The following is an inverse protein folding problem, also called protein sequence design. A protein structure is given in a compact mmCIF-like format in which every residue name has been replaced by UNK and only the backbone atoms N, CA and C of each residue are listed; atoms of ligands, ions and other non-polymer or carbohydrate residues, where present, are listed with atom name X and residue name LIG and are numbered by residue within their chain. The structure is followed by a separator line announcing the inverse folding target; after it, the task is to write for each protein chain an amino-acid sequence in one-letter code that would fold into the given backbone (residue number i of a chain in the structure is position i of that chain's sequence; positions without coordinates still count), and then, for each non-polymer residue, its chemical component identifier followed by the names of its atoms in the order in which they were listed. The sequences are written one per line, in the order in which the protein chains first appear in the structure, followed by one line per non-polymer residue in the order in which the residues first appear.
data_IF_009359476392
#
_entry.id   IF_009359476392
#
_cell.length_a   1.000
_cell.length_b   1.000
_cell.length_c   1.000
_cell.angle_alpha   90.00
_cell.angle_beta   90.00
_cell.angle_gamma   90.00
#
_symmetry.space_group_name_H-M   'P 1'
#
loop_
_entity.id
_entity.type
_entity.pdbx_description
1 polymer ?
#
# COMPACT_ATOMS: atom_id res chain seq x y z
N UNK A 1 60.64 43.07 -42.81
CA UNK A 1 60.27 44.01 -41.55
C UNK A 1 59.41 43.80 -40.76
N UNK A 2 59.35 42.93 -39.82
CA UNK A 2 59.13 43.17 -38.51
C UNK A 2 58.04 43.36 -37.46
N UNK A 3 57.50 42.28 -36.47
CA UNK A 3 56.97 43.19 -35.87
C UNK A 3 55.34 43.33 -35.87
N UNK A 4 54.67 42.61 -35.20
CA UNK A 4 54.64 40.88 -34.70
C UNK A 4 53.50 40.95 -34.10
N UNK A 5 52.67 39.58 -33.83
CA UNK A 5 51.66 39.28 -33.52
C UNK A 5 51.74 38.87 -31.90
N UNK A 6 51.16 39.75 -31.49
CA UNK A 6 50.99 39.99 -30.03
C UNK A 6 49.60 39.19 -30.00
N UNK A 7 49.81 37.68 -28.92
CA UNK A 7 48.73 37.17 -28.50
C UNK A 7 47.65 38.02 -27.99
N UNK A 8 46.64 38.51 -27.82
CA UNK A 8 45.41 38.84 -26.60
C UNK A 8 45.31 37.88 -25.52
N UNK A 9 46.66 37.63 -24.76
CA UNK A 9 46.34 36.60 -23.69
C UNK A 9 45.76 37.45 -22.83
N UNK A 10 44.52 37.40 -22.73
CA UNK A 10 43.71 37.49 -21.23
C UNK A 10 43.79 37.24 -20.50
N UNK A 11 44.91 38.10 -19.69
CA UNK A 11 45.60 37.93 -18.27
C UNK A 11 45.26 39.36 -17.51
N UNK A 12 44.06 39.32 -17.33
CA UNK A 12 43.26 40.33 -16.59
C UNK A 12 43.51 40.02 -14.62
N UNK A 13 45.19 40.80 -14.99
CA UNK A 13 45.82 40.95 -13.48
C UNK A 13 45.52 42.13 -13.02
N UNK A 14 43.85 41.95 -12.37
CA UNK A 14 43.95 43.35 -11.43
C UNK A 14 44.57 43.12 -9.85
N UNK A 15 45.81 43.95 -10.43
CA UNK A 15 46.62 43.71 -9.70
C UNK A 15 45.87 44.77 -8.56
N UNK A 16 45.54 44.28 -7.40
CA UNK A 16 45.28 45.05 -5.99
C UNK A 16 46.10 44.36 -5.10
N UNK A 17 47.44 45.27 -4.98
CA UNK A 17 48.48 44.42 -4.01
C UNK A 17 48.36 44.55 -2.69
N UNK A 18 47.59 43.62 -1.81
CA UNK A 18 46.69 43.49 -0.49
C UNK A 18 45.55 42.86 -0.35
N UNK A 19 44.73 43.03 -1.39
CA UNK A 19 43.39 42.32 -1.86
C UNK A 19 42.88 41.21 -2.62
N UNK A 20 43.92 40.70 -2.89
CA UNK A 20 43.73 39.83 -4.10
C UNK A 20 44.82 38.30 -3.16
N UNK A 21 43.91 37.44 -3.40
CA UNK A 21 44.19 35.86 -2.87
C UNK A 21 45.78 35.34 -3.51
N UNK A 22 46.77 35.04 -2.61
CA UNK A 22 47.74 34.56 -2.87
C UNK A 22 47.52 32.40 -2.76
N UNK A 23 46.67 31.99 -2.22
CA UNK A 23 46.55 30.35 -2.33
C UNK A 23 45.06 30.41 -2.83
N UNK A 24 44.58 28.89 -2.17
CA UNK A 24 43.35 28.40 -2.84
C UNK A 24 42.74 28.29 -3.87
N UNK A 25 43.71 27.99 -5.26
CA UNK A 25 43.13 28.41 -6.33
C UNK A 25 43.18 26.87 -7.32
N UNK A 26 43.28 25.77 -6.28
CA UNK A 26 42.02 24.44 -6.15
C UNK A 26 40.55 25.17 -6.64
N UNK A 27 40.38 25.10 -8.38
CA UNK A 27 38.77 25.14 -8.29
C UNK A 27 37.59 23.48 -8.10
N UNK A 28 38.09 22.59 -8.19
CA UNK A 28 37.46 21.50 -7.26
C UNK A 28 36.78 21.53 -5.92
N UNK A 29 37.95 22.04 -4.40
CA UNK A 29 37.32 22.67 -3.55
C UNK A 29 37.02 23.89 -3.49
N UNK A 30 37.19 24.99 -4.28
CA UNK A 30 37.15 26.55 -3.77
C UNK A 30 36.79 27.08 -5.61
N UNK A 31 35.80 26.74 -6.64
CA UNK A 31 35.34 27.76 -7.25
C UNK A 31 35.37 28.71 -7.67
N UNK A 32 35.55 29.56 -8.63
CA UNK A 32 35.57 30.77 -9.24
C UNK A 32 34.22 31.39 -8.80
N UNK A 33 33.37 31.16 -8.38
CA UNK A 33 31.80 31.48 -8.43
C UNK A 33 31.65 32.37 -7.26
N UNK A 34 30.44 33.59 -7.18
CA UNK A 34 30.10 34.10 -6.53
C UNK A 34 29.21 33.32 -5.33
N UNK A 35 28.84 33.74 -3.98
CA UNK A 35 27.94 32.88 -3.11
C UNK A 35 26.82 33.23 -3.25
N UNK A 36 26.41 34.39 -3.72
CA UNK A 36 24.90 34.66 -4.91
C UNK A 36 24.58 33.70 -5.58
N UNK A 37 25.74 33.30 -6.50
CA UNK A 37 25.23 32.22 -7.45
C UNK A 37 25.49 30.84 -6.61
N UNK A 38 25.93 30.08 -5.80
CA UNK A 38 26.81 28.80 -5.11
C UNK A 38 25.38 28.47 -4.10
N UNK A 39 24.19 29.45 -3.47
CA UNK A 39 23.30 29.43 -2.63
C UNK A 39 22.38 28.45 -3.04
N UNK A 40 21.96 29.04 -4.64
CA UNK A 40 20.92 27.69 -5.37
C UNK A 40 21.55 26.17 -5.08
N UNK A 41 22.88 26.21 -5.07
CA UNK A 41 23.33 24.58 -5.00
C UNK A 41 23.55 24.07 -4.09
N UNK A 42 23.46 25.12 -2.85
CA UNK A 42 23.52 24.27 -1.41
C UNK A 42 22.40 23.25 -0.62
N UNK A 43 22.42 22.29 -0.19
CA UNK A 43 21.24 21.44 -0.67
C UNK A 43 20.81 21.07 1.03
N UNK A 44 19.69 22.33 0.64
CA UNK A 44 19.16 22.54 2.13
C UNK A 44 18.00 21.14 2.40
N UNK A 45 17.97 20.93 1.46
CA UNK A 45 16.67 19.35 1.57
C UNK A 45 17.15 18.52 1.13
N UNK A 46 18.78 17.98 1.61
CA UNK A 46 19.36 17.13 1.09
C UNK A 46 18.74 15.25 0.98
N UNK A 47 18.51 14.79 0.40
CA UNK A 47 17.52 13.40 0.55
C UNK A 47 18.86 12.04 0.30
N UNK A 48 20.03 12.74 -0.10
CA UNK A 48 20.95 11.74 -0.42
C UNK A 48 22.40 12.30 0.08
N UNK A 49 23.18 11.71 1.08
CA UNK A 49 23.46 10.77 1.40
C UNK A 49 22.27 10.81 2.78
N UNK A 50 21.81 9.32 3.21
CA UNK A 50 20.60 9.70 3.93
C UNK A 50 21.25 10.17 5.49
N UNK A 51 20.11 10.66 6.55
CA UNK A 51 20.72 11.37 7.83
C UNK A 51 20.10 10.36 8.87
N UNK A 52 19.63 9.34 8.96
CA UNK A 52 19.25 8.22 9.73
C UNK A 52 20.15 7.01 9.73
N UNK A 53 20.78 7.38 10.81
CA UNK A 53 21.54 5.75 10.91
C UNK A 53 20.63 4.31 11.48
N UNK A 54 20.95 3.54 10.83
CA UNK A 54 20.50 1.78 10.95
C UNK A 54 20.28 1.62 12.83
N UNK A 55 20.50 2.24 13.58
CA UNK A 55 20.61 2.05 15.17
C UNK A 55 19.32 3.07 15.47
N UNK A 56 18.92 3.91 14.75
CA UNK A 56 17.65 4.91 15.18
C UNK A 56 16.20 3.89 14.66
N UNK A 57 16.52 3.09 13.47
CA UNK A 57 15.11 2.72 13.22
C UNK A 57 14.26 1.91 14.48
N UNK A 58 15.14 0.93 15.29
CA UNK A 58 14.50 0.46 16.00
C UNK A 58 13.60 1.28 17.14
N UNK A 59 14.58 2.57 17.93
CA UNK A 59 13.97 3.48 18.57
C UNK A 59 13.13 4.29 17.75
N UNK A 60 12.72 4.78 16.61
CA UNK A 60 11.75 5.21 16.00
C UNK A 60 10.50 4.34 16.27
N UNK A 61 10.69 2.71 15.59
CA UNK A 61 9.66 1.78 15.82
C UNK A 61 8.73 1.79 17.09
N UNK A 62 9.65 1.48 18.22
CA UNK A 62 9.53 1.63 19.14
C UNK A 62 8.67 3.20 19.91
N UNK A 63 8.97 4.21 19.33
CA UNK A 63 8.54 5.65 19.72
C UNK A 63 6.79 5.90 19.16
N UNK A 64 7.03 4.98 17.75
CA UNK A 64 5.61 5.58 17.17
C UNK A 64 4.26 3.97 17.89
N UNK A 65 4.90 3.21 18.64
CA UNK A 65 4.23 2.14 19.08
C UNK A 65 4.20 1.38 18.33
N UNK A 66 4.31 0.71 17.81
CA UNK A 66 4.44 -0.55 16.77
C UNK A 66 5.14 -1.68 17.29
N UNK A 67 4.93 -2.67 17.17
CA UNK A 67 5.10 -4.25 18.05
C UNK A 67 5.36 -5.28 17.05
N UNK A 68 6.44 -5.89 17.36
CA UNK A 68 7.57 -6.82 16.31
C UNK A 68 6.39 -8.30 16.53
N UNK A 69 5.31 -8.60 16.14
CA UNK A 69 4.92 -9.75 16.02
C UNK A 69 5.25 -10.68 15.42
N UNK A 70 5.48 -12.50 16.09
CA UNK A 70 5.56 -13.80 15.11
C UNK A 70 5.18 -13.52 13.74
N UNK A 71 6.10 -14.21 13.13
CA UNK A 71 5.29 -14.33 11.53
C UNK A 71 4.42 -14.78 11.41
N UNK A 72 3.64 -15.88 12.17
CA UNK A 72 2.33 -16.26 12.08
C UNK A 72 1.79 -15.46 12.26
N UNK A 73 1.48 -14.28 12.70
CA UNK A 73 0.59 -12.93 13.09
C UNK A 73 0.48 -12.05 11.48
N UNK A 74 1.33 -11.55 11.67
CA UNK A 74 1.69 -10.54 10.56
C UNK A 74 3.17 -10.53 10.46
N UNK A 75 3.67 -9.72 9.22
CA UNK A 75 4.69 -9.17 9.02
C UNK A 75 5.09 -8.37 8.00
N UNK A 76 6.08 -6.99 7.82
CA UNK A 76 6.41 -6.39 6.82
C UNK A 76 6.35 -7.25 5.73
N UNK A 77 6.27 -6.70 4.35
CA UNK A 77 6.45 -7.39 3.50
C UNK A 77 7.70 -6.47 2.44
N UNK A 78 7.59 -7.08 1.06
CA UNK A 78 8.81 -6.79 0.87
C UNK A 78 8.50 -5.33 0.17
N UNK A 79 7.13 -4.46 0.32
CA UNK A 79 7.31 -3.02 0.07
C UNK A 79 7.41 -2.38 1.31
N UNK A 80 7.43 -2.80 2.92
CA UNK A 80 7.51 -2.74 4.20
C UNK A 80 6.08 -2.13 3.87
N UNK A 81 5.07 -2.88 3.81
CA UNK A 81 3.96 -2.89 4.18
C UNK A 81 3.37 -3.65 5.68
N UNK A 82 2.95 -3.26 6.74
CA UNK A 82 2.09 -4.33 7.64
C UNK A 82 0.76 -5.47 7.00
N UNK A 83 1.02 -6.43 6.94
CA UNK A 83 0.24 -7.78 6.32
C UNK A 83 -0.46 -8.66 7.43
N UNK A 84 -1.26 -8.80 7.96
CA UNK A 84 -1.74 -9.88 8.81
C UNK A 84 -2.26 -11.48 7.23
N UNK A 85 -1.50 -12.41 8.46
CA UNK A 85 -1.32 -13.76 7.79
C UNK A 85 -3.15 -14.22 7.50
N UNK A 86 -3.56 -14.88 6.75
CA UNK A 86 -4.69 -15.47 6.39
C UNK A 86 -5.47 -15.93 8.15
N UNK A 87 -4.32 -17.17 8.55
CA UNK A 87 -4.68 -17.41 9.59
C UNK A 87 -4.96 -16.80 10.95
N UNK A 88 -3.87 -16.16 11.23
CA UNK A 88 -4.15 -14.80 12.10
C UNK A 88 -5.20 -14.04 12.15
N UNK A 89 -5.98 -13.38 10.80
CA UNK A 89 -6.92 -12.67 10.56
C UNK A 89 -8.50 -13.80 10.44
N UNK A 90 -8.35 -14.76 10.27
CA UNK A 90 -9.21 -15.56 10.63
C UNK A 90 -9.64 -15.72 12.68
N UNK A 91 -8.58 -15.79 13.12
CA UNK A 91 -8.40 -16.44 14.55
C UNK A 91 -8.89 -14.67 15.49
N UNK A 92 -8.53 -13.69 14.64
CA UNK A 92 -9.22 -12.27 15.04
C UNK A 92 -10.66 -12.21 14.77
N UNK A 93 -11.18 -13.06 13.78
CA UNK A 93 -12.56 -12.89 13.74
C UNK A 93 -13.30 -13.67 14.33
N UNK A 94 -12.92 -14.98 14.78
CA UNK A 94 -13.34 -15.94 15.71
C UNK A 94 -13.62 -15.33 17.43
N UNK A 95 -12.31 -14.91 17.53
CA UNK A 95 -12.40 -13.98 19.03
C UNK A 95 -13.09 -12.31 18.70
N UNK A 96 -13.44 -12.30 17.84
CA UNK A 96 -14.06 -10.66 17.53
C UNK A 96 -15.14 -10.73 17.22
N UNK A 97 -16.02 -11.90 16.80
CA UNK A 97 -16.86 -11.48 15.96
C UNK A 97 -18.06 -10.60 16.39
N UNK A 98 -18.24 -11.09 18.00
CA UNK A 98 -19.14 -10.92 18.84
C UNK A 98 -19.29 -9.53 18.89
N UNK A 99 -18.17 -8.60 19.34
CA UNK A 99 -17.58 -7.42 19.45
C UNK A 99 -18.49 -5.90 18.91
N UNK A 100 -18.48 -4.97 20.21
CA UNK A 100 -19.19 -3.94 19.59
C UNK A 100 -18.54 -2.85 18.49
N UNK A 101 -17.07 -3.26 18.28
CA UNK A 101 -16.88 -2.48 17.05
C UNK A 101 -16.48 -3.18 15.87
N UNK A 102 -16.47 -4.86 16.44
CA UNK A 102 -16.90 -5.61 15.16
C UNK A 102 -18.16 -5.22 13.58
N UNK A 103 -17.78 -4.97 12.34
CA UNK A 103 -18.68 -4.39 11.36
C UNK A 103 -19.07 -5.16 10.24
N UNK A 104 -19.59 -4.84 9.28
CA UNK A 104 -19.82 -5.84 8.27
C UNK A 104 -18.30 -5.52 6.89
N UNK A 105 -17.73 -4.80 7.51
CA UNK A 105 -16.38 -4.58 6.52
C UNK A 105 -15.09 -5.36 6.94
N UNK A 106 -15.37 -5.57 8.38
CA UNK A 106 -14.43 -6.98 9.08
C UNK A 106 -14.50 -7.96 8.78
N UNK A 107 -15.95 -8.03 8.10
CA UNK A 107 -15.76 -9.49 7.41
C UNK A 107 -15.63 -9.57 6.21
N UNK A 108 -16.05 -8.56 5.42
CA UNK A 108 -15.32 -8.89 4.15
C UNK A 108 -13.84 -8.96 4.05
N UNK A 109 -13.16 -8.02 4.95
CA UNK A 109 -11.90 -8.06 4.81
C UNK A 109 -11.23 -9.67 5.41
N UNK A 110 -12.06 -10.09 6.17
CA UNK A 110 -11.68 -11.45 6.87
C UNK A 110 -11.97 -12.32 5.36
N UNK A 111 -12.67 -12.28 4.78
CA UNK A 111 -13.06 -13.43 3.41
C UNK A 111 -11.87 -13.11 2.34
N UNK A 112 -11.10 -11.33 1.89
CA UNK A 112 -10.32 -10.94 1.68
C UNK A 112 -9.01 -11.77 2.11
N UNK A 113 -8.85 -11.93 3.12
CA UNK A 113 -7.77 -12.17 3.91
C UNK A 113 -7.17 -14.16 3.46
N UNK A 114 -8.51 -14.40 3.49
CA UNK A 114 -8.29 -16.18 3.29
C UNK A 114 -8.75 -16.34 1.62
N UNK A 115 -8.56 -15.58 0.86
CA UNK A 115 -8.95 -16.20 -0.72
C UNK A 115 -7.03 -16.42 -0.91
N UNK A 116 -6.26 -16.28 -0.77
CA UNK A 116 -4.92 -16.85 -1.28
C UNK A 116 -5.37 -18.72 -0.49
N UNK A 117 -5.74 -18.75 0.41
CA UNK A 117 -5.53 -19.84 1.03
C UNK A 117 -7.17 -20.66 0.66
N UNK A 118 -7.84 -20.13 0.34
CA UNK A 118 -9.49 -20.49 -0.54
C UNK A 118 -8.67 -21.27 -1.64
N UNK A 119 -8.01 -20.65 -2.64
CA UNK A 119 -7.42 -20.87 -4.27
C UNK A 119 -6.65 -22.03 -3.81
N UNK A 120 -6.25 -22.18 -2.77
CA UNK A 120 -5.28 -23.45 -2.66
C UNK A 120 -5.73 -24.48 -2.33
N UNK A 121 -6.36 -24.38 -1.16
CA UNK A 121 -7.48 -25.65 -0.79
C UNK A 121 -9.02 -25.18 -0.02
N UNK A 122 -9.73 -25.25 -1.75
CA UNK A 122 -10.97 -24.62 -1.18
C UNK A 122 -11.61 -25.03 -0.73
N UNK A 123 -11.83 -26.75 -0.32
CA UNK A 123 -12.44 -28.11 0.30
C UNK A 123 -12.54 -27.12 1.89
N UNK A 124 -11.17 -27.00 2.20
CA UNK A 124 -10.90 -26.61 3.61
C UNK A 124 -11.28 -25.09 3.58
N UNK A 125 -10.98 -24.02 3.31
CA UNK A 125 -10.71 -22.95 3.47
C UNK A 125 -12.61 -22.07 2.98
N UNK A 126 -13.45 -23.00 2.18
CA UNK A 126 -14.92 -22.13 1.86
C UNK A 126 -15.52 -22.61 3.18
N UNK A 127 -15.26 -23.94 4.03
CA UNK A 127 -16.45 -23.85 5.44
C UNK A 127 -15.86 -22.71 6.41
N UNK A 128 -14.97 -21.93 6.58
CA UNK A 128 -14.33 -20.88 7.26
C UNK A 128 -15.18 -19.75 6.26
N UNK A 129 -15.52 -19.63 5.03
CA UNK A 129 -16.06 -18.48 4.27
C UNK A 129 -17.59 -18.35 4.77
N UNK A 130 -18.35 -20.12 4.68
CA UNK A 130 -19.42 -20.27 5.06
C UNK A 130 -19.92 -19.92 6.24
N UNK A 131 -18.83 -20.40 7.66
CA UNK A 131 -18.88 -19.80 8.81
C UNK A 131 -19.14 -17.77 8.81
N UNK A 132 -18.24 -17.39 7.88
CA UNK A 132 -18.08 -15.71 8.10
C UNK A 132 -19.73 -15.49 7.65
N UNK A 133 -20.18 -16.12 6.56
CA UNK A 133 -21.20 -15.55 5.49
C UNK A 133 -22.42 -15.89 6.73
N UNK A 134 -22.79 -17.23 7.36
CA UNK A 134 -23.86 -17.24 8.03
C UNK A 134 -23.83 -16.29 9.27
N UNK A 135 -22.78 -16.03 9.65
CA UNK A 135 -22.86 -14.95 10.90
C UNK A 135 -22.87 -13.81 10.80
N UNK A 136 -22.44 -13.03 9.50
CA UNK A 136 -22.71 -11.74 9.10
C UNK A 136 -24.00 -11.48 8.88
N UNK A 137 -25.10 -12.66 8.18
CA UNK A 137 -26.58 -12.48 7.58
C UNK A 137 -27.07 -12.51 9.12
N UNK A 138 -26.63 -13.14 9.87
CA UNK A 138 -27.15 -13.66 11.86
C UNK A 138 -26.98 -12.12 12.47
N UNK A 139 -26.09 -11.74 11.97
CA UNK A 139 -25.74 -10.18 12.75
C UNK A 139 -25.99 -8.72 12.03
N UNK A 140 -25.93 -9.27 10.45
CA UNK A 140 -26.45 -7.26 10.04
C UNK A 140 -27.01 -7.97 8.63
N UNK A 141 -27.59 -8.49 8.25
CA UNK A 141 -28.27 -9.28 7.04
C UNK A 141 -27.51 -9.41 5.90
N UNK A 142 -27.97 -9.23 4.63
CA UNK A 142 -27.71 -9.46 3.48
C UNK A 142 -27.84 -8.16 3.11
N UNK A 143 -26.02 -7.75 2.40
CA UNK A 143 -25.38 -6.38 1.94
C UNK A 143 -24.76 -7.11 0.82
N UNK A 144 -24.15 -5.97 -0.04
CA UNK A 144 -23.32 -5.83 -1.20
C UNK A 144 -22.25 -6.55 -0.68
N UNK A 145 -21.73 -5.89 0.55
CA UNK A 145 -20.11 -6.40 0.89
C UNK A 145 -19.79 -7.97 1.51
N UNK A 146 -20.88 -8.61 1.63
CA UNK A 146 -20.73 -9.97 1.95
C UNK A 146 -20.78 -10.69 0.72
N UNK A 147 -21.98 -10.39 0.09
CA UNK A 147 -22.42 -11.28 -1.22
C UNK A 147 -21.01 -10.76 -2.01
N UNK A 148 -20.60 -9.98 -2.44
CA UNK A 148 -19.45 -9.57 -3.22
C UNK A 148 -18.29 -10.57 -2.90
N UNK A 149 -17.65 -10.44 -1.64
CA UNK A 149 -16.70 -11.38 -0.89
C UNK A 149 -17.22 -12.77 -1.39
N UNK A 150 -18.11 -13.51 -0.77
CA UNK A 150 -18.16 -14.63 -0.96
C UNK A 150 -18.30 -15.17 -2.40
N UNK A 151 -18.90 -14.19 -3.19
CA UNK A 151 -18.51 -14.68 -4.23
C UNK A 151 -17.42 -14.40 -5.02
N UNK A 152 -16.20 -13.62 -4.68
CA UNK A 152 -14.79 -13.26 -4.97
C UNK A 152 -14.15 -14.97 -4.39
N UNK A 153 -14.45 -15.13 -3.05
CA UNK A 153 -13.92 -16.39 -2.74
C UNK A 153 -14.19 -17.89 -3.82
N UNK A 154 -16.08 -17.59 -3.89
CA UNK A 154 -15.68 -18.72 -5.04
C UNK A 154 -15.30 -18.91 -5.81
N UNK A 155 -15.51 -17.59 -6.59
CA UNK A 155 -14.92 -17.26 -7.96
C UNK A 155 -12.89 -17.73 -7.78
N UNK A 156 -12.19 -17.17 -7.03
CA UNK A 156 -10.90 -17.88 -6.74
C UNK A 156 -11.24 -20.17 -6.34
N UNK A 157 -12.25 -20.29 -5.35
CA UNK A 157 -12.14 -21.49 -5.30
C UNK A 157 -12.89 -22.54 -6.51
N UNK A 158 -12.93 -21.97 -7.83
CA UNK A 158 -13.44 -22.01 -9.48
C UNK A 158 -14.82 -22.43 -9.08
N UNK A 159 -16.08 -22.10 -8.57
CA UNK A 159 -17.26 -22.83 -8.26
C UNK A 159 -17.75 -21.41 -8.91
N UNK A 160 -18.02 -21.38 -10.07
CA UNK A 160 -18.81 -20.80 -11.02
C UNK A 160 -20.54 -20.82 -10.43
N UNK A 161 -20.98 -21.97 -10.23
CA UNK A 161 -21.62 -22.71 -10.34
C UNK A 161 -22.39 -21.84 -8.92
N UNK A 162 -21.70 -21.84 -7.84
CA UNK A 162 -22.24 -21.38 -6.60
C UNK A 162 -22.06 -19.54 -7.07
N UNK A 163 -21.12 -19.02 -7.64
CA UNK A 163 -21.41 -17.91 -8.46
C UNK A 163 -22.52 -17.64 -8.89
N UNK A 164 -23.15 -18.40 -9.94
CA UNK A 164 -24.21 -17.89 -10.64
C UNK A 164 -25.47 -18.01 -9.39
N UNK A 165 -25.23 -19.03 -8.54
CA UNK A 165 -26.44 -18.96 -7.62
C UNK A 165 -26.70 -18.19 -6.57
N UNK A 166 -25.34 -17.22 -5.93
CA UNK A 166 -25.24 -15.79 -5.31
C UNK A 166 -25.96 -15.02 -5.94
N UNK A 167 -25.43 -14.39 -7.25
CA UNK A 167 -25.99 -13.70 -8.51
C UNK A 167 -27.59 -13.91 -8.21
N UNK A 168 -27.83 -14.64 -8.39
CA UNK A 168 -29.57 -15.07 -8.42
C UNK A 168 -30.55 -14.62 -7.09
N UNK A 169 -29.84 -15.21 -5.83
CA UNK A 169 -30.17 -14.98 -4.69
C UNK A 169 -30.17 -13.35 -4.43
N UNK A 170 -29.06 -12.87 -4.93
CA UNK A 170 -29.18 -11.25 -4.45
C UNK A 170 -30.33 -10.50 -5.31
N UNK A 171 -30.30 -10.91 -6.60
CA UNK A 171 -31.67 -10.66 -7.12
C UNK A 171 -32.92 -10.79 -6.62
N UNK A 172 -32.65 -12.52 -6.14
CA UNK A 172 -34.64 -12.32 -4.97
C UNK A 172 -34.91 -11.62 -4.25
N UNK A 173 -33.85 -11.50 -3.37
CA UNK A 173 -33.63 -10.49 -1.94
C UNK A 173 -33.53 -8.66 -2.51
N UNK A 174 -33.73 -8.65 -3.80
CA UNK A 174 -33.82 -7.24 -4.00
C UNK A 174 -32.47 -6.54 -3.50
N UNK A 175 -31.22 -7.08 -3.61
CA UNK A 175 -29.73 -6.95 -3.91
C UNK A 175 -29.53 -6.49 -5.08
N UNK A 176 -29.75 -4.84 -5.21
CA UNK A 176 -29.12 -4.98 -7.04
C UNK A 176 -28.13 -4.93 -7.14
N UNK A 177 -27.25 -6.52 -8.11
CA UNK A 177 -25.66 -7.20 -8.42
C UNK A 177 -25.09 -5.19 -9.13
N UNK A 178 -23.91 -5.22 -8.50
CA UNK A 178 -23.14 -3.75 -8.32
C UNK A 178 -22.04 -4.15 -9.26
N UNK A 179 -21.18 -3.22 -9.74
CA UNK A 179 -19.86 -2.82 -10.51
C UNK A 179 -18.98 -4.36 -10.33
N UNK A 180 -18.74 -4.31 -8.71
CA UNK A 180 -17.83 -5.58 -7.94
C UNK A 180 -19.01 -7.31 -8.07
N UNK A 181 -19.68 -6.88 -8.23
CA UNK A 181 -20.53 -8.12 -8.25
C UNK A 181 -20.71 -9.04 -9.89
N UNK A 182 -20.63 -7.79 -11.10
CA UNK A 182 -20.27 -7.96 -12.50
C UNK A 182 -18.82 -8.61 -12.49
N UNK A 183 -17.77 -7.69 -11.72
CA UNK A 183 -16.32 -8.05 -11.62
C UNK A 183 -15.78 -9.22 -11.32
N UNK A 184 -16.46 -9.92 -10.36
CA UNK A 184 -16.66 -11.40 -9.95
C UNK A 184 -17.17 -12.26 -10.43
N UNK A 185 -18.12 -12.16 -11.39
CA UNK A 185 -18.86 -13.08 -12.42
C UNK A 185 -17.68 -13.10 -13.40
N UNK A 186 -17.22 -12.04 -14.16
CA UNK A 186 -15.59 -11.89 -15.34
C UNK A 186 -14.83 -12.84 -14.75
N UNK A 187 -14.35 -12.66 -13.46
CA UNK A 187 -13.58 -13.38 -12.55
C UNK A 187 -13.44 -15.01 -12.86
N UNK A 188 -14.27 -15.03 -12.29
CA UNK A 188 -15.16 -16.56 -12.13
C UNK A 188 -15.41 -17.28 -13.16
N UNK A 189 -15.48 -16.56 -14.34
CA UNK A 189 -15.90 -17.21 -15.80
C UNK A 189 -14.32 -17.72 -16.17
N UNK A 190 -13.35 -16.60 -15.94
CA UNK A 190 -12.10 -16.75 -16.03
C UNK A 190 -10.94 -18.08 -15.34
N UNK A 191 -11.17 -17.85 -14.22
CA UNK A 191 -10.60 -18.51 -13.24
C UNK A 191 -11.64 -20.08 -13.65
N UNK A 192 -12.20 -20.29 -13.83
CA UNK A 192 -12.72 -21.75 -14.26
C UNK A 192 -12.95 -22.17 -15.37
N UNK A 193 -12.22 -21.27 -16.27
CA UNK A 193 -12.19 -21.41 -17.76
C UNK A 193 -13.46 -22.25 -18.69
N UNK A 194 -14.63 -21.70 -17.79
CA UNK A 194 -15.71 -21.00 -18.86
C UNK A 194 -15.36 -20.17 -19.73
N UNK A 195 -16.07 -20.35 -21.02
CA UNK A 195 -16.37 -19.84 -22.17
C UNK A 195 -15.98 -18.06 -22.43
N UNK A 196 -15.59 -17.78 -23.10
CA UNK A 196 -15.16 -16.05 -23.11
C UNK A 196 -16.33 -15.43 -22.78
N UNK A 197 -17.57 -15.50 -23.98
CA UNK A 197 -18.63 -15.06 -24.32
C UNK A 197 -19.60 -14.91 -23.02
N UNK A 198 -19.23 -15.97 -22.09
CA UNK A 198 -20.02 -15.93 -20.83
C UNK A 198 -19.80 -14.94 -20.39
N UNK A 199 -18.29 -14.61 -20.04
CA UNK A 199 -17.56 -12.94 -19.30
C UNK A 199 -18.53 -12.15 -19.91
N UNK A 200 -18.42 -11.84 -21.13
CA UNK A 200 -19.04 -10.69 -22.26
C UNK A 200 -20.37 -10.42 -21.86
N UNK A 201 -21.41 -11.59 -21.41
CA UNK A 201 -22.51 -11.35 -21.30
C UNK A 201 -22.79 -10.92 -19.84
N UNK A 202 -21.93 -11.31 -18.48
CA UNK A 202 -21.75 -10.95 -17.56
C UNK A 202 -21.48 -9.46 -17.83
N UNK A 203 -20.70 -8.74 -18.79
CA UNK A 203 -20.15 -7.34 -18.79
C UNK A 203 -21.11 -6.47 -19.48
N UNK A 204 -21.40 -7.04 -20.55
CA UNK A 204 -22.99 -6.11 -21.31
C UNK A 204 -24.01 -5.60 -20.14
N UNK A 205 -24.68 -7.42 -19.70
CA UNK A 205 -25.68 -7.05 -18.23
C UNK A 205 -25.14 -6.24 -17.70
N UNK A 206 -23.68 -5.81 -16.70
CA UNK A 206 -23.66 -5.03 -16.17
C UNK A 206 -23.70 -3.65 -16.57
N UNK A 207 -23.50 -3.24 -18.01
CA UNK A 207 -23.43 -2.21 -18.77
C UNK A 207 -24.95 -1.96 -18.75
N UNK A 208 -25.82 -2.98 -19.18
CA UNK A 208 -27.26 -2.81 -19.48
C UNK A 208 -27.45 -1.88 -18.10
N UNK A 209 -27.58 -2.61 -16.65
CA UNK A 209 -28.62 -2.19 -15.71
C UNK A 209 -27.35 -0.94 -14.95
N UNK A 210 -26.39 -0.09 -15.35
CA UNK A 210 -25.95 0.70 -14.81
C UNK A 210 -24.96 0.25 -14.22
N UNK A 211 -24.57 -0.48 -13.46
CA UNK A 211 -23.84 -0.69 -12.73
C UNK A 211 -22.27 -0.67 -13.24
N UNK A 212 -22.02 -1.00 -14.69
CA UNK A 212 -20.71 -0.33 -15.20
C UNK A 212 -20.76 0.58 -15.75
N UNK A 213 -19.91 1.71 -16.01
CA UNK A 213 -20.36 2.39 -16.94
C UNK A 213 -18.88 2.34 -17.87
N UNK A 214 -19.01 2.58 -19.05
CA UNK A 214 -18.73 2.02 -20.72
C UNK A 214 -18.21 3.35 -21.20
N UNK A 215 -17.06 3.94 -21.38
CA UNK A 215 -16.29 5.72 -21.79
C UNK A 215 -16.18 4.76 -23.74
N UNK A 216 -16.03 3.88 -23.72
CA UNK A 216 -15.30 3.30 -25.19
C UNK A 216 -16.40 2.50 -25.41
N UNK A 217 -16.19 2.16 -26.45
CA UNK A 217 -16.95 0.83 -27.55
C UNK A 217 -16.71 -0.59 -26.61
N UNK A 218 -17.88 -0.97 -26.41
CA UNK A 218 -18.02 -2.21 -25.50
C UNK A 218 -17.31 -3.35 -25.89
N UNK A 219 -16.81 -3.74 -26.93
CA UNK A 219 -15.80 -4.78 -26.95
C UNK A 219 -14.63 -4.42 -26.76
N UNK A 220 -13.92 -2.66 -26.98
CA UNK A 220 -13.03 -2.22 -26.51
C UNK A 220 -13.09 -2.23 -24.97
N UNK A 221 -13.74 -2.14 -24.22
CA UNK A 221 -14.21 -1.92 -22.74
C UNK A 221 -13.86 -3.41 -21.80
N UNK A 222 -14.47 -4.58 -22.54
CA UNK A 222 -14.44 -5.70 -22.14
C UNK A 222 -13.32 -6.13 -22.51
N UNK A 223 -12.49 -6.10 -23.60
CA UNK A 223 -10.86 -6.56 -23.53
C UNK A 223 -10.07 -5.67 -22.59
N UNK A 224 -10.40 -4.31 -22.24
CA UNK A 224 -9.35 -3.52 -21.32
C UNK A 224 -10.00 -4.79 -20.05
N UNK A 225 -11.03 -4.77 -19.58
CA UNK A 225 -11.27 -5.53 -18.35
C UNK A 225 -10.66 -7.06 -18.20
N UNK A 226 -10.72 -7.64 -19.84
CA UNK A 226 -10.25 -9.18 -19.39
C UNK A 226 -8.39 -9.04 -19.51
N UNK A 227 -7.89 -7.86 -20.03
CA UNK A 227 -6.43 -7.91 -19.68
C UNK A 227 -6.06 -7.45 -18.31
N UNK A 228 -6.85 -6.81 -17.97
CA UNK A 228 -6.72 -6.45 -16.51
C UNK A 228 -6.55 -7.62 -15.07
N UNK A 229 -7.66 -8.07 -15.64
CA UNK A 229 -8.07 -9.83 -15.00
C UNK A 229 -6.96 -10.60 -15.26
N UNK A 230 -6.51 -10.75 -16.79
CA UNK A 230 -5.09 -11.33 -16.64
C UNK A 230 -3.70 -10.89 -16.12
N UNK A 231 -3.25 -9.87 -16.25
CA UNK A 231 -2.48 -9.29 -15.62
C UNK A 231 -2.37 -9.44 -13.93
N UNK A 232 -3.94 -9.67 -13.56
CA UNK A 232 -3.68 -9.86 -11.81
C UNK A 232 -3.79 -11.32 -11.95
N UNK A 233 -4.22 -12.07 -12.91
CA UNK A 233 -3.46 -13.64 -13.03
C UNK A 233 -4.36 -14.02 -11.42
N UNK A 234 -4.17 -14.98 -11.03
CA UNK A 234 -4.45 -16.12 -9.63
C UNK A 234 -3.52 -16.31 -8.87
N UNK A 235 -3.25 -16.63 -7.58
CA UNK A 235 -2.75 -17.13 -6.57
C UNK A 235 -1.75 -18.60 -7.24
N UNK A 236 -2.72 -19.45 -7.95
CA UNK A 236 -1.96 -20.84 -8.32
C UNK A 236 -1.27 -20.67 -9.94
N UNK A 237 -1.30 -19.28 -10.47
CA UNK A 237 -1.52 -19.22 -11.60
C UNK A 237 0.01 -19.52 -12.24
N UNK A 238 0.84 -19.18 -13.32
CA UNK A 238 2.11 -19.20 -13.48
C UNK A 238 2.45 -17.50 -13.78
N UNK A 239 1.70 -16.74 -14.00
CA UNK A 239 1.84 -15.39 -13.94
C UNK A 239 0.91 -14.28 -13.79
N UNK A 240 1.03 -13.11 -13.38
CA UNK A 240 0.14 -12.55 -12.88
C UNK A 240 0.60 -11.90 -11.68
N UNK A 241 0.23 -10.81 -11.31
CA UNK A 241 0.33 -10.01 -10.13
C UNK A 241 0.14 -10.97 -8.68
N UNK A 242 -0.39 -11.87 -8.67
CA UNK A 242 -1.09 -12.50 -8.01
C UNK A 242 -0.59 -13.71 -7.45
N UNK A 243 0.14 -14.30 -8.92
CA UNK A 243 1.01 -15.54 -8.66
C UNK A 243 1.98 -15.06 -7.82
N UNK A 244 2.97 -14.18 -7.72
CA UNK A 244 4.32 -13.72 -7.20
C UNK A 244 4.43 -13.88 -5.74
N UNK A 245 4.83 -14.97 -5.46
CA UNK A 245 5.26 -15.16 -3.83
C UNK A 245 6.07 -15.04 -3.39
N UNK A 246 7.00 -13.75 -3.22
CA UNK A 246 8.03 -13.36 -2.57
C UNK A 246 7.38 -12.55 -1.55
N UNK A 247 7.01 -12.74 -0.73
CA UNK A 247 6.61 -12.00 0.81
C UNK A 247 7.95 -10.95 1.47
N UNK A 248 8.77 -10.97 1.22
CA UNK A 248 10.08 -10.36 1.75
C UNK A 248 9.80 -10.08 3.53
N UNK A 249 9.18 -11.21 3.84
CA UNK A 249 8.62 -11.02 5.38
C UNK A 249 10.12 -10.44 5.99
N UNK A 250 9.87 -9.23 7.38
CA UNK A 250 10.26 -8.70 7.90
C UNK A 250 10.12 -8.30 9.18
N UNK A 251 9.92 -8.02 10.64
CA UNK A 251 9.58 -8.12 11.91
C UNK A 251 9.29 -6.58 11.87
N UNK A 252 9.94 -6.01 11.26
CA UNK A 252 10.39 -4.20 10.90
C UNK A 252 10.42 -3.88 9.48
N UNK A 253 9.77 -2.36 9.36
CA UNK A 253 10.00 -1.59 8.41
C UNK A 253 11.81 -1.91 7.93
N UNK A 254 12.23 -1.50 6.88
CA UNK A 254 13.59 -1.41 6.51
C UNK A 254 13.66 0.43 6.59
N UNK A 255 13.21 0.79 6.06
CA UNK A 255 13.24 2.40 6.24
C UNK A 255 11.84 2.74 7.26
N UNK A 256 12.38 3.10 8.13
CA UNK A 256 11.09 4.03 9.20
C UNK A 256 11.07 5.40 9.17
N UNK A 257 11.49 5.86 7.80
CA UNK A 257 11.46 7.11 7.22
C UNK A 257 10.85 7.39 5.92
N UNK A 258 10.63 5.99 5.82
CA UNK A 258 10.14 6.17 4.19
C UNK A 258 8.58 7.15 3.94
N UNK A 259 8.60 7.58 3.07
CA UNK A 259 7.07 8.62 2.47
C UNK A 259 6.75 7.60 1.75
N UNK A 260 5.05 8.19 1.99
CA UNK A 260 4.01 7.84 1.06
C UNK A 260 3.51 9.26 0.43
N UNK A 261 4.37 9.98 0.36
CA UNK A 261 4.07 11.70 -0.43
C UNK A 261 5.38 12.22 -0.92
N UNK A 262 5.08 13.91 -0.63
CA UNK A 262 5.85 13.90 -1.11
C UNK A 262 7.03 15.00 -0.27
N UNK A 263 6.96 15.03 1.02
CA UNK A 263 7.67 15.44 2.31
C UNK A 263 7.69 14.89 3.36
N UNK A 264 8.54 15.15 4.57
CA UNK A 264 8.45 13.94 5.59
C UNK A 264 7.55 14.13 6.62
N UNK A 265 6.92 15.33 6.47
CA UNK A 265 5.36 15.35 7.16
C UNK A 265 4.14 14.41 6.58
N UNK A 266 4.66 13.84 5.49
CA UNK A 266 3.93 12.73 4.71
C UNK A 266 4.16 11.16 4.88
N UNK A 267 5.05 10.98 6.17
CA UNK A 267 5.68 9.66 6.15
C UNK A 267 4.74 8.53 6.21
N UNK A 268 5.31 7.24 6.09
CA UNK A 268 4.63 5.92 5.28
C UNK A 268 4.19 6.08 6.99
N UNK A 269 5.01 5.78 8.30
CA UNK A 269 4.90 5.24 9.50
C UNK A 269 4.65 6.80 10.42
N UNK A 270 3.54 6.58 11.04
CA UNK A 270 3.47 7.55 12.00
C UNK A 270 2.90 7.44 13.19
N UNK A 271 2.51 7.97 14.39
CA UNK A 271 2.23 7.60 15.86
C UNK A 271 1.20 6.96 15.72
N UNK A 272 1.02 6.29 16.81
CA UNK A 272 -0.71 5.73 16.74
C UNK A 272 -1.56 7.08 17.09
N UNK A 273 -1.43 7.72 18.07
CA UNK A 273 -2.24 9.31 17.65
C UNK A 273 -2.87 10.25 16.54
N UNK A 274 -1.56 9.79 15.80
CA UNK A 274 -1.46 11.05 14.31
C UNK A 274 -2.49 9.68 13.37
N UNK A 275 -2.80 8.15 13.78
CA UNK A 275 -3.40 7.41 12.69
C UNK A 275 -5.00 7.43 13.34
N UNK A 276 -4.79 7.66 14.61
CA UNK A 276 -6.39 7.92 15.40
C UNK A 276 -7.35 9.22 15.08
N UNK A 277 -6.30 10.39 14.66
CA UNK A 277 -6.56 11.55 14.66
C UNK A 277 -6.96 11.30 12.76
N UNK A 278 -6.46 10.74 12.09
CA UNK A 278 -6.58 10.18 10.43
C UNK A 278 -8.14 9.31 10.41
N UNK A 279 -8.17 8.88 11.36
CA UNK A 279 -9.48 7.75 10.93
C UNK A 279 -10.51 8.72 11.34
N UNK A 280 -10.56 9.44 12.45
CA UNK A 280 -11.51 10.35 12.69
C UNK A 280 -11.41 11.25 11.63
N UNK A 281 -10.74 11.91 10.81
CA UNK A 281 -10.49 12.83 10.08
C UNK A 281 -11.78 12.11 8.76
N UNK A 282 -11.01 10.95 8.05
CA UNK A 282 -11.67 9.99 7.27
C UNK A 282 -13.00 9.95 7.39
N UNK A 283 -13.76 9.52 8.81
CA UNK A 283 -15.16 9.52 9.24
C UNK A 283 -16.02 10.64 8.83
N UNK A 284 -15.15 12.30 9.40
CA UNK A 284 -15.84 13.22 9.64
C UNK A 284 -15.99 14.16 8.18
N UNK A 285 -14.68 14.34 7.88
CA UNK A 285 -13.90 15.03 5.80
C UNK A 285 -14.40 13.82 5.25
N UNK A 286 -14.97 13.07 5.30
CA UNK A 286 -15.51 12.03 3.93
C UNK A 286 -15.69 12.95 2.54
N UNK A 287 -16.45 14.24 3.00
CA UNK A 287 -16.76 14.90 1.70
C UNK A 287 -15.90 15.52 0.66
N UNK A 288 -14.66 15.57 1.35
CA UNK A 288 -13.32 16.32 0.94
C UNK A 288 -12.71 15.41 -0.45
N UNK A 289 -12.93 13.88 0.11
CA UNK A 289 -12.70 12.74 -0.92
C UNK A 289 -13.20 12.76 -2.48
N UNK A 290 -14.22 13.60 -2.19
CA UNK A 290 -15.34 13.10 -3.94
C UNK A 290 -14.88 14.63 -4.55
N UNK A 291 -14.04 15.77 -4.15
CA UNK A 291 -13.43 16.37 -4.97
C UNK A 291 -11.96 17.39 -5.25
N UNK A 292 -11.37 16.64 -6.24
CA UNK A 292 -9.67 17.24 -6.83
C UNK A 292 -9.71 18.75 -7.24
N UNK A 293 -9.11 19.76 -6.42
CA UNK A 293 -9.21 20.58 -7.11
C UNK A 293 -7.97 21.17 -7.59
N UNK A 294 -7.28 21.77 -8.64
CA UNK A 294 -6.04 22.34 -8.60
C UNK A 294 -5.51 22.84 -7.76
N UNK A 295 -6.27 23.79 -7.34
CA UNK A 295 -5.60 24.62 -6.11
C UNK A 295 -5.04 23.25 -4.49
N UNK A 296 -5.75 22.35 -4.43
CA UNK A 296 -5.33 21.79 -3.55
C UNK A 296 -3.94 20.92 -3.94
N UNK A 297 -3.77 20.46 -5.02
CA UNK A 297 -2.52 19.85 -5.38
C UNK A 297 -1.61 20.73 -5.24
N UNK A 298 -1.56 22.10 -5.88
CA UNK A 298 -0.43 22.94 -5.64
C UNK A 298 -0.05 23.47 -4.69
N UNK A 299 -1.25 23.45 -3.59
CA UNK A 299 -0.69 23.55 -2.05
C UNK A 299 -0.41 22.66 -1.98
N UNK A 300 -0.24 21.74 -1.85
CA UNK A 300 0.08 20.62 -1.32
C UNK A 300 1.56 20.65 -1.46
N UNK A 301 2.15 20.87 -2.70
CA UNK A 301 3.79 21.30 -3.02
C UNK A 301 4.65 21.46 -1.82
N UNK A 302 5.81 20.74 -1.34
CA UNK A 302 6.12 21.23 0.32
C UNK A 302 7.07 22.18 -0.34
N UNK A 303 7.46 22.71 -1.47
CA UNK A 303 8.79 23.77 -1.59
C UNK A 303 8.75 24.98 -0.23
N UNK A 304 7.49 25.40 0.11
CA UNK A 304 7.64 26.46 1.17
C UNK A 304 7.35 25.59 2.47
N UNK A 305 7.31 24.80 2.47
CA UNK A 305 7.36 23.71 4.05
C UNK A 305 8.64 23.35 4.48
N UNK A 306 8.43 24.23 6.01
CA UNK A 306 9.71 24.04 7.44
C UNK A 306 10.46 22.54 6.54
N UNK A 307 11.94 22.34 6.52
CA UNK A 307 12.18 20.78 6.28
C UNK A 307 13.84 21.40 6.83
N UNK A 308 13.76 22.32 8.09
CA UNK A 308 15.05 22.00 8.72
C UNK A 308 14.49 20.83 9.77
N UNK A 309 15.91 20.81 10.32
CA UNK A 309 16.42 19.91 11.95
C UNK A 309 15.61 20.44 12.97
N UNK A 310 15.24 19.53 13.92
CA UNK A 310 14.92 19.23 15.05
C UNK A 310 15.34 18.83 16.13
N UNK A 311 15.37 19.01 17.01
CA UNK A 311 16.19 18.60 18.31
C UNK A 311 16.52 16.68 18.03
N UNK A 312 15.46 16.34 17.55
CA UNK A 312 15.44 14.38 17.91
C UNK A 312 16.38 14.26 15.99
N UNK A 313 16.31 15.52 15.60
CA UNK A 313 16.91 14.98 14.16
C UNK A 313 18.65 14.79 14.37
N UNK A 314 19.10 15.01 15.68
CA UNK A 314 20.58 15.10 16.13
C UNK A 314 20.53 14.42 16.80
N UNK A 315 19.66 13.88 17.89
CA UNK A 315 20.27 13.32 19.54
C UNK A 315 19.24 11.63 18.74
N UNK A 316 18.44 11.74 17.83
CA UNK A 316 17.47 10.39 18.07
C UNK A 316 16.40 9.97 18.48
N UNK A 317 15.61 9.20 17.90
CA UNK A 317 14.52 9.28 18.28
C UNK A 317 14.01 9.25 19.98
N UNK A 318 12.41 9.72 20.72
CA UNK A 318 12.67 9.32 22.14
C UNK A 318 12.49 8.18 22.57
N UNK A 319 13.41 7.80 23.53
CA UNK A 319 13.52 6.44 23.83
C UNK A 319 12.11 5.68 24.53
N UNK A 320 11.15 4.97 23.99
CA UNK A 320 10.42 4.67 24.28
C UNK A 320 10.48 2.83 24.66
N UNK A 321 10.38 2.41 25.46
CA UNK A 321 10.02 0.60 25.72
C UNK A 321 9.76 0.25 24.57
N UNK A 322 9.83 -0.97 24.09
CA UNK A 322 8.71 -1.82 23.32
C UNK A 322 7.86 -2.75 24.28
N UNK A 323 6.92 -3.29 23.81
CA UNK A 323 6.14 -4.22 24.24
C UNK A 323 6.78 -4.89 24.48
N UNK A 324 6.72 -5.95 25.79
CA UNK A 324 7.40 -7.05 26.50
C UNK A 324 5.78 -7.79 26.53
N UNK A 325 6.69 -8.87 26.62
CA UNK A 325 5.47 -10.53 26.54
C UNK A 325 5.91 -11.55 27.69
N UNK A 326 6.46 -10.85 28.64
CA UNK A 326 6.67 -11.93 29.58
C UNK A 326 5.55 -12.91 30.03
N UNK A 327 4.44 -12.78 30.06
CA UNK A 327 3.25 -13.50 30.48
C UNK A 327 3.04 -14.30 29.21
N UNK A 328 3.72 -14.54 28.11
CA UNK A 328 3.48 -15.37 26.78
C UNK A 328 4.20 -16.78 27.31
N UNK A 329 3.48 -17.38 26.69
CA UNK A 329 3.33 -19.34 27.07
C UNK A 329 5.24 -19.80 26.43
N UNK A 330 5.83 -20.44 27.43
CA UNK A 330 6.96 -20.98 26.15
C UNK A 330 6.84 -21.60 25.09
N UNK A 331 7.79 -20.79 24.07
CA UNK A 331 7.68 -21.56 22.67
C UNK A 331 7.89 -23.05 22.84
N UNK A 332 6.43 -24.12 22.04
CA UNK A 332 6.93 -25.16 22.17
C UNK A 332 7.68 -25.82 20.64
N UNK A 333 7.26 -24.88 19.68
CA UNK A 333 8.48 -25.37 18.42
C UNK A 333 8.41 -24.30 18.02
N UNK A 334 9.66 -23.64 18.56
CA UNK A 334 10.89 -23.23 18.47
C UNK A 334 12.02 -23.25 17.34
N UNK A 335 11.62 -24.60 17.09
CA UNK A 335 12.87 -25.61 16.03
C UNK A 335 11.84 -25.47 14.22
N UNK A 336 10.94 -25.61 14.62
CA UNK A 336 10.01 -25.73 13.32
C UNK A 336 9.73 -24.44 12.75
N UNK A 337 10.30 -24.71 11.77
CA UNK A 337 9.97 -22.58 10.66
C UNK A 337 8.86 -22.50 10.53
N UNK A 338 8.27 -21.42 10.56
CA UNK A 338 6.84 -20.52 10.16
C UNK A 338 7.00 -20.76 8.71
N UNK A 339 6.02 -21.23 7.69
CA UNK A 339 5.78 -21.70 6.73
C UNK A 339 5.36 -19.97 5.96
N UNK A 340 5.38 -19.99 4.79
CA UNK A 340 5.16 -18.44 4.12
C UNK A 340 3.19 -18.68 4.21
N UNK A 341 3.12 -17.73 4.79
CA UNK A 341 1.38 -17.01 4.75
C UNK A 341 0.60 -17.05 3.79
N UNK A 342 1.07 -17.54 2.37
CA UNK A 342 0.52 -17.46 1.18
C UNK A 342 1.78 -17.37 0.03
#
# INVERSE_FOLDING_TARGET
MLHGSRPFFKKGWTHTPGRTRRGGKNLAWRPKISEHVLNQFVPLSLAFPRRHPNSWHELQFNLLGYTKWPKEIGFYNAGDNFELTPEAMFRLYVKNRDEAFWTRLHNEKVVIHLLPKIEHDPKKYMERVNDIFRHHIKRFGSDHYIYNAVMQACAFAKDLSRCEQLLGEMRTIGLEPNAQTYVNMMLAVRLSGAPHEKAEAYFKEGVKSGALDAVMRLDTEFKMWMDQLERLGSFTAKTGYLSVNEEGAKPMPRDMWALWGWHRTEPKFISRKQMIEEQARNRVNSGRELVGTVYSRARRQPWAKYNGMFPFDYNGPARRRGVSFEDAPPPKLNKEVCETAF
#
